data_IF_073092059341
#
_entry.id   IF_073092059341
#
_cell.length_a   1.000
_cell.length_b   1.000
_cell.length_c   1.000
_cell.angle_alpha   90.00
_cell.angle_beta   90.00
_cell.angle_gamma   90.00
#
_symmetry.space_group_name_H-M   'P 1'
#
loop_
_entity.id
_entity.type
_entity.pdbx_description
1 polymer ?
#
# COMPACT_ATOMS: atom_id res chain seq x y z
N UNK A 1 7.76 15.33 3.65
CA UNK A 1 7.51 14.80 4.61
C UNK A 1 8.14 14.42 6.21
N UNK A 2 8.61 15.50 6.59
CA UNK A 2 8.86 15.69 8.02
C UNK A 2 8.26 15.88 9.30
N UNK A 3 6.91 16.34 8.44
CA UNK A 3 5.75 16.52 9.74
C UNK A 3 4.83 15.37 9.83
N UNK A 4 5.02 14.80 10.62
CA UNK A 4 4.24 13.64 11.66
C UNK A 4 5.08 12.56 11.90
N UNK A 5 5.00 11.55 12.49
CA UNK A 5 5.88 10.27 13.36
C UNK A 5 5.20 9.17 12.30
N UNK A 6 6.58 8.51 11.61
CA UNK A 6 6.24 7.30 10.57
C UNK A 6 5.64 6.69 11.67
N UNK A 7 4.72 5.42 10.50
CA UNK A 7 3.75 4.42 10.83
C UNK A 7 4.89 3.01 10.78
N UNK A 8 5.43 2.37 11.98
CA UNK A 8 6.36 1.80 12.15
C UNK A 8 6.15 0.53 12.06
N UNK A 9 6.81 -0.54 12.67
CA UNK A 9 6.27 -1.95 14.01
C UNK A 9 5.33 -2.97 13.21
N UNK A 10 5.91 -3.17 12.01
CA UNK A 10 5.16 -4.10 10.77
C UNK A 10 5.64 -5.59 11.37
N UNK A 11 4.83 -6.56 11.28
CA UNK A 11 4.68 -7.41 11.85
C UNK A 11 4.60 -8.94 11.12
N UNK A 12 5.26 -9.64 11.22
CA UNK A 12 5.22 -10.84 10.08
C UNK A 12 3.73 -11.38 9.80
N UNK A 13 3.77 -12.04 8.46
CA UNK A 13 2.75 -12.49 8.09
C UNK A 13 3.52 -14.38 7.93
N UNK A 14 4.32 -13.84 7.04
CA UNK A 14 5.26 -15.37 6.73
C UNK A 14 6.79 -14.98 7.10
N UNK A 15 7.48 -15.67 7.35
CA UNK A 15 7.60 -17.08 7.79
C UNK A 15 7.36 -17.45 8.83
N UNK A 16 7.30 -16.28 10.17
CA UNK A 16 6.91 -16.37 11.49
C UNK A 16 5.91 -15.12 12.14
N UNK A 17 4.78 -15.78 12.05
CA UNK A 17 3.40 -15.26 12.00
C UNK A 17 3.36 -14.19 13.23
N UNK A 18 3.15 -13.06 14.08
CA UNK A 18 3.28 -13.16 14.66
C UNK A 18 4.67 -12.14 15.28
N UNK A 19 5.84 -12.06 14.97
CA UNK A 19 6.98 -11.79 15.26
C UNK A 19 7.03 -10.36 14.45
N UNK A 20 7.93 -9.23 14.60
CA UNK A 20 8.51 -8.10 14.14
C UNK A 20 8.87 -8.74 13.23
N UNK A 21 8.48 -7.32 12.03
CA UNK A 21 9.60 -7.91 10.49
C UNK A 21 11.36 -7.75 10.67
N UNK A 22 11.92 -8.33 9.97
CA UNK A 22 13.41 -8.15 10.41
C UNK A 22 13.97 -7.31 10.20
N UNK A 23 13.49 -6.31 9.28
CA UNK A 23 13.93 -5.34 8.43
C UNK A 23 12.90 -4.27 9.19
N UNK A 24 13.28 -2.94 9.39
CA UNK A 24 12.51 -1.69 9.52
C UNK A 24 11.70 -1.29 8.49
N UNK A 25 10.77 -0.78 8.71
CA UNK A 25 9.97 -0.06 7.65
C UNK A 25 9.24 1.35 8.52
N UNK A 26 9.58 2.77 7.12
CA UNK A 26 9.00 3.72 7.83
C UNK A 26 8.06 4.51 6.47
N UNK A 27 6.82 4.83 7.24
CA UNK A 27 5.54 5.20 6.34
C UNK A 27 5.24 6.69 6.62
N UNK A 28 5.07 7.19 6.07
CA UNK A 28 3.97 8.31 6.27
C UNK A 28 3.04 8.56 5.06
N UNK A 29 2.10 9.15 5.51
CA UNK A 29 0.59 9.56 5.04
C UNK A 29 0.59 11.04 4.52
N UNK A 30 0.20 11.81 3.50
CA UNK A 30 -0.34 12.74 3.80
C UNK A 30 -1.45 12.87 2.54
N UNK A 31 -2.33 13.70 2.93
CA UNK A 31 -3.82 13.47 1.93
C UNK A 31 -4.29 14.57 1.90
N UNK A 32 -4.59 15.51 0.36
CA UNK A 32 -5.15 17.03 0.27
C UNK A 32 -6.39 16.19 -0.68
N UNK A 33 -7.21 17.57 -1.12
CA UNK A 33 -8.27 17.06 -1.85
C UNK A 33 -8.06 15.80 -2.95
N UNK A 34 -6.84 15.78 -4.03
CA UNK A 34 -7.12 15.50 -4.83
C UNK A 34 -6.39 13.63 -5.01
N UNK A 35 -5.24 13.98 -3.87
CA UNK A 35 -4.05 12.70 -3.77
C UNK A 35 -3.95 12.33 -2.33
N UNK A 36 -4.14 10.71 -2.45
CA UNK A 36 -3.06 10.35 -1.43
C UNK A 36 -1.89 9.88 -1.79
N UNK A 37 -0.66 10.45 -0.91
CA UNK A 37 0.53 10.65 -0.67
C UNK A 37 1.40 9.73 0.03
N UNK A 38 1.75 8.30 -0.19
CA UNK A 38 2.79 7.85 0.49
C UNK A 38 4.03 7.55 0.56
N UNK A 39 4.81 7.75 1.23
CA UNK A 39 6.49 8.17 1.94
C UNK A 39 6.71 6.96 2.18
N UNK A 40 7.33 6.05 1.74
CA UNK A 40 8.22 4.95 2.53
C UNK A 40 9.56 4.78 2.53
N UNK A 41 10.21 4.09 3.57
CA UNK A 41 11.81 3.84 3.69
C UNK A 41 11.48 2.25 4.21
N UNK A 42 12.61 1.56 3.07
CA UNK A 42 12.37 -0.12 2.98
C UNK A 42 13.57 -0.09 3.43
N UNK A 43 14.42 -0.24 4.90
CA UNK A 43 15.57 -0.06 5.63
C UNK A 43 16.23 -1.76 5.40
N UNK A 44 17.07 -2.39 4.46
CA UNK A 44 17.81 -3.07 4.52
C UNK A 44 19.27 -2.96 4.57
N UNK A 45 19.98 -4.10 5.38
CA UNK A 45 21.35 -3.98 5.55
C UNK A 45 21.96 -4.56 4.66
N UNK A 46 21.86 -4.77 3.72
CA UNK A 46 22.20 -5.64 2.02
C UNK A 46 21.93 -5.25 1.11
N UNK A 47 21.71 -4.24 0.87
CA UNK A 47 21.18 -3.30 -0.23
C UNK A 47 21.49 -4.08 -1.82
N UNK A 48 22.45 -4.85 -1.57
CA UNK A 48 23.03 -5.15 -2.72
C UNK A 48 22.19 -6.34 -3.16
N UNK A 49 21.41 -7.12 -2.32
CA UNK A 49 20.65 -8.01 -2.29
C UNK A 49 19.51 -7.93 -2.03
N UNK A 50 18.93 -6.87 -2.64
CA UNK A 50 17.48 -6.13 -2.74
C UNK A 50 17.24 -6.98 -3.86
N UNK A 51 15.83 -7.75 -4.14
CA UNK A 51 15.39 -8.24 -5.00
C UNK A 51 14.45 -7.27 -6.12
N UNK A 52 14.95 -7.01 -7.68
CA UNK A 52 14.40 -6.01 -8.14
C UNK A 52 14.75 -5.88 -9.22
N UNK A 53 13.56 -7.46 -9.38
CA UNK A 53 13.31 -7.60 -11.17
C UNK A 53 12.81 -6.56 -12.02
N UNK A 54 12.65 -5.79 -13.14
CA UNK A 54 11.45 -5.50 -13.69
C UNK A 54 10.83 -6.67 -14.42
N UNK A 55 9.32 -5.96 -14.39
CA UNK A 55 8.21 -6.64 -14.41
C UNK A 55 7.31 -5.83 -14.68
N UNK A 56 7.02 -6.46 -16.03
CA UNK A 56 4.86 -5.90 -16.72
C UNK A 56 4.29 -5.34 -15.61
N UNK A 57 3.88 -4.27 -15.95
CA UNK A 57 2.43 -3.72 -15.01
C UNK A 57 1.37 -4.74 -14.81
N UNK A 58 0.97 -4.95 -13.35
CA UNK A 58 -0.02 -6.22 -13.23
C UNK A 58 0.55 -7.31 -12.87
N UNK A 59 1.89 -7.77 -13.19
CA UNK A 59 2.49 -8.95 -13.38
C UNK A 59 3.30 -8.92 -11.86
N UNK A 60 3.68 -10.20 -11.22
CA UNK A 60 3.94 -10.71 -10.38
C UNK A 60 5.03 -11.63 -10.66
N UNK A 61 6.59 -11.38 -9.64
CA UNK A 61 7.93 -12.29 -9.80
C UNK A 61 8.60 -12.33 -8.95
N UNK A 62 9.56 -12.81 -8.89
CA UNK A 62 10.75 -12.65 -7.83
C UNK A 62 11.58 -11.23 -7.47
N UNK A 63 10.99 -10.20 -6.96
CA UNK A 63 11.31 -8.98 -6.36
C UNK A 63 10.64 -8.83 -4.76
N UNK A 64 11.24 -7.48 -4.59
CA UNK A 64 10.84 -7.00 -2.76
C UNK A 64 9.53 -6.31 -3.37
N UNK A 65 8.79 -5.90 -2.81
CA UNK A 65 7.49 -5.42 -2.59
C UNK A 65 6.99 -4.43 -1.66
N UNK A 66 6.27 -3.27 -1.91
CA UNK A 66 5.83 -2.16 -1.34
C UNK A 66 4.27 -2.02 -1.42
N UNK A 67 3.41 -1.92 -0.27
CA UNK A 67 2.25 -1.57 -1.02
C UNK A 67 1.63 -0.95 0.01
N UNK A 68 0.11 -0.23 -0.20
CA UNK A 68 -0.76 0.23 0.35
C UNK A 68 -1.86 -0.21 0.19
N UNK A 69 -2.77 -0.72 1.06
CA UNK A 69 -3.95 -1.17 0.89
C UNK A 69 -5.14 -0.35 1.47
N UNK A 70 -6.56 0.53 0.68
CA UNK A 70 -6.99 1.29 1.48
C UNK A 70 -8.91 0.51 1.20
N UNK A 71 -9.55 0.71 2.57
CA UNK A 71 -10.70 0.81 2.54
C UNK A 71 -11.26 2.26 2.30
N UNK A 72 -11.81 2.50 1.56
CA UNK A 72 -12.18 4.17 1.54
C UNK A 72 -14.15 4.46 1.85
N UNK A 73 -14.54 3.22 1.71
CA UNK A 73 -15.76 3.35 2.38
C UNK A 73 -16.20 2.86 3.73
N UNK A 74 -15.14 1.85 4.00
CA UNK A 74 -14.80 1.67 5.80
C UNK A 74 -16.23 0.49 5.44
N UNK A 75 -15.99 -0.47 4.78
CA UNK A 75 -17.44 -1.36 4.51
C UNK A 75 -16.64 -2.79 5.37
N UNK A 76 -15.47 -2.55 5.15
CA UNK A 76 -14.64 -4.10 5.86
C UNK A 76 -14.84 -5.25 4.92
N UNK A 77 -14.88 -4.68 3.73
CA UNK A 77 -14.82 -5.61 2.10
C UNK A 77 -14.35 -5.79 1.17
N UNK A 78 -13.99 -4.27 0.78
CA UNK A 78 -14.00 -3.44 -0.83
C UNK A 78 -12.63 -2.55 -0.31
N UNK A 79 -11.55 -3.13 -0.87
CA UNK A 79 -10.31 -2.29 -0.95
C UNK A 79 -9.73 -2.62 -2.30
N UNK A 80 -8.98 -1.16 -2.12
CA UNK A 80 -7.90 -0.45 -3.39
C UNK A 80 -6.76 -0.78 -2.97
N UNK A 81 -5.73 -1.63 -3.71
CA UNK A 81 -3.89 -2.03 -3.11
C UNK A 81 -3.77 -1.32 -4.81
N UNK A 82 -2.25 -1.02 -3.81
CA UNK A 82 -1.38 -0.78 -5.16
C UNK A 82 -0.20 -0.73 -4.81
N UNK A 83 0.79 -1.84 -5.33
CA UNK A 83 2.08 -1.90 -4.82
C UNK A 83 2.79 -1.59 -6.11
N UNK A 84 4.31 -1.69 -5.11
CA UNK A 84 5.39 -0.78 -6.22
C UNK A 84 6.54 -1.64 -5.81
N UNK A 85 7.17 -2.46 -6.72
CA UNK A 85 8.68 -2.98 -6.33
C UNK A 85 10.07 -1.67 -6.54
N UNK A 86 11.04 -2.34 -6.03
CA UNK A 86 12.74 -1.46 -5.96
C UNK A 86 12.92 -0.85 -7.24
N UNK A 87 12.49 -1.32 -8.35
CA UNK A 87 12.60 -1.33 -10.05
C UNK A 87 11.61 -0.34 -11.03
N UNK A 88 10.60 0.13 -10.07
CA UNK A 88 9.41 1.07 -10.42
C UNK A 88 8.31 0.32 -11.04
N UNK A 89 8.53 -1.28 -11.12
CA UNK A 89 7.35 -2.00 -11.65
C UNK A 89 6.23 -1.62 -10.56
N UNK A 90 4.97 -1.61 -11.54
CA UNK A 90 3.84 -1.46 -10.64
C UNK A 90 2.36 -2.57 -10.50
N UNK A 91 1.95 -2.56 -9.93
CA UNK A 91 0.36 -3.27 -9.69
C UNK A 91 -1.02 -3.06 -8.70
N UNK A 92 -1.93 -2.73 -9.52
CA UNK A 92 -2.69 -2.26 -9.40
C UNK A 92 -3.82 -3.83 -8.60
N UNK A 93 -5.07 -3.74 -7.93
CA UNK A 93 -5.84 -4.73 -7.24
C UNK A 93 -7.19 -4.13 -6.50
N UNK A 94 -8.34 -4.77 -6.66
CA UNK A 94 -9.09 -4.58 -6.48
C UNK A 94 -9.41 -5.65 -5.58
N UNK A 95 -9.70 -5.24 -4.04
CA UNK A 95 -10.23 -6.37 -3.26
C UNK A 95 -12.28 -5.88 -2.99
N UNK A 96 -12.43 -7.54 -2.81
CA UNK A 96 -13.72 -7.08 -3.07
C UNK A 96 -14.35 -8.81 -1.72
N UNK A 97 -15.32 -8.74 -1.44
CA UNK A 97 -15.61 -9.84 -0.43
C UNK A 97 -14.98 -10.21 0.55
N UNK A 98 -14.38 -9.02 0.96
CA UNK A 98 -12.94 -9.10 2.11
C UNK A 98 -11.79 -10.06 1.67
N UNK A 99 -12.19 -11.35 0.80
CA UNK A 99 -10.97 -12.11 0.57
C UNK A 99 -10.44 -12.15 -0.94
N UNK A 100 -11.15 -11.90 -1.89
CA UNK A 100 -11.50 -11.75 -3.38
C UNK A 100 -10.69 -11.20 -3.74
N UNK A 101 -10.03 -11.05 -4.85
CA UNK A 101 -9.44 -9.88 -5.51
C UNK A 101 -9.36 -10.00 -7.02
N UNK A 102 -9.87 -8.67 -7.65
CA UNK A 102 -10.02 -8.54 -9.17
C UNK A 102 -8.74 -7.88 -9.15
N UNK A 103 -7.65 -8.59 -10.72
CA UNK A 103 -6.64 -8.31 -11.19
C UNK A 103 -6.87 -7.46 -12.73
N UNK A 104 -8.37 -7.29 -12.92
CA UNK A 104 -8.61 -6.45 -14.07
C UNK A 104 -8.54 -4.82 -13.99
N UNK A 105 -8.66 -5.03 -12.58
CA UNK A 105 -8.78 -3.26 -12.04
C UNK A 105 -7.68 -2.72 -12.44
N UNK A 106 -7.62 -1.60 -13.40
CA UNK A 106 -6.45 -0.88 -13.58
C UNK A 106 -6.24 0.87 -13.10
N UNK A 107 -5.69 0.96 -12.63
CA UNK A 107 -5.90 2.95 -11.75
C UNK A 107 -5.06 3.35 -12.51
N UNK A 108 -5.23 4.79 -12.66
CA UNK A 108 -3.91 5.72 -12.56
C UNK A 108 -3.12 6.34 -11.95
N UNK A 109 -2.15 5.72 -11.60
CA UNK A 109 -1.45 6.14 -10.52
C UNK A 109 0.13 6.61 -10.81
N UNK A 110 0.90 6.79 -9.76
CA UNK A 110 2.10 7.34 -9.60
C UNK A 110 3.07 6.94 -8.84
N UNK A 111 3.99 5.85 -8.78
CA UNK A 111 5.00 5.75 -7.91
C UNK A 111 7.07 6.45 -8.57
N UNK A 112 7.63 6.46 -7.23
CA UNK A 112 8.83 6.42 -7.95
C UNK A 112 9.46 5.29 -6.76
N UNK A 113 11.24 5.12 -7.47
CA UNK A 113 11.56 4.49 -6.11
C UNK A 113 13.16 4.31 -6.42
N UNK A 114 14.36 4.82 -5.49
CA UNK A 114 15.15 5.08 -4.97
C UNK A 114 15.92 3.90 -4.02
N UNK A 115 16.74 3.37 -4.88
CA UNK A 115 18.16 2.71 -4.00
C UNK A 115 19.12 3.36 -2.75
N UNK A 116 18.92 3.11 -2.03
CA UNK A 116 19.93 3.58 -1.04
C UNK A 116 20.86 2.93 -0.58
N UNK A 117 22.08 3.03 -0.28
CA UNK A 117 23.08 2.31 0.88
C UNK A 117 22.68 1.47 2.17
N UNK A 118 21.61 1.78 2.45
CA UNK A 118 20.97 1.22 3.55
C UNK A 118 19.09 0.66 2.95
N UNK A 119 19.37 0.80 2.14
CA UNK A 119 17.97 -0.18 1.56
C UNK A 119 16.96 1.00 0.67
N UNK A 120 15.76 0.80 0.31
CA UNK A 120 15.24 1.51 -0.97
C UNK A 120 13.66 2.42 -0.40
N UNK A 121 13.51 3.70 -1.04
CA UNK A 121 12.73 3.99 -0.61
C UNK A 121 11.39 4.29 -2.15
N UNK A 122 10.31 4.19 -1.54
CA UNK A 122 9.23 4.80 -2.56
C UNK A 122 8.27 5.75 -1.75
N UNK A 123 7.84 7.25 -3.45
CA UNK A 123 6.98 7.75 -3.06
C UNK A 123 5.65 7.52 -4.07
N UNK A 124 4.57 7.49 -3.47
CA UNK A 124 3.70 7.07 -4.49
C UNK A 124 2.71 8.20 -4.23
N UNK A 125 1.64 8.74 -5.27
CA UNK A 125 0.72 9.23 -5.77
C UNK A 125 -0.80 8.84 -6.15
N UNK A 126 -1.56 8.67 -5.32
CA UNK A 126 -2.84 7.78 -5.91
C UNK A 126 -3.66 9.07 -6.07
N UNK A 127 -4.64 9.18 -7.41
CA UNK A 127 -5.81 10.28 -7.31
C UNK A 127 -6.85 9.70 -6.63
N UNK A 128 -7.46 10.32 -5.73
CA UNK A 128 -8.76 10.20 -4.82
C UNK A 128 -9.73 9.74 -5.79
N UNK A 129 -9.62 10.28 -7.16
CA UNK A 129 -10.71 10.04 -8.15
C UNK A 129 -10.61 8.09 -8.72
N UNK A 130 -9.53 7.43 -8.61
CA UNK A 130 -9.12 6.29 -8.51
C UNK A 130 -10.34 5.27 -7.16
N UNK A 131 -10.63 6.12 -5.89
CA UNK A 131 -11.10 5.67 -4.68
C UNK A 131 -12.77 5.80 -4.48
N UNK A 132 -13.07 5.25 -3.93
CA UNK A 132 -14.84 5.10 -3.77
C UNK A 132 -15.08 5.43 -2.44
N UNK A 133 -15.17 6.53 -2.21
CA UNK A 133 -15.56 6.93 -0.80
C UNK A 133 -17.19 8.07 -0.57
N UNK A 134 -17.18 7.81 0.65
CA UNK A 134 -18.81 9.08 1.04
C UNK A 134 -18.27 10.53 0.42
N UNK A 135 -18.57 11.47 -0.27
CA UNK A 135 -17.60 12.54 -0.28
C UNK A 135 -18.76 13.79 1.02
N UNK A 136 -19.73 12.80 1.07
CA UNK A 136 -20.58 13.29 2.28
C UNK A 136 -20.40 13.54 3.86
N UNK A 137 -19.41 12.75 4.07
CA UNK A 137 -18.87 12.59 5.50
C UNK A 137 -17.95 13.44 5.79
N UNK A 138 -18.53 14.31 6.93
CA UNK A 138 -17.69 15.03 7.58
C UNK A 138 -16.50 14.70 8.27
N UNK A 139 -16.67 13.66 8.86
CA UNK A 139 -15.49 12.74 9.32
C UNK A 139 -15.26 11.36 9.13
N UNK A 140 -14.42 11.38 7.79
CA UNK A 140 -14.34 10.10 7.16
C UNK A 140 -13.66 9.20 7.94
N UNK A 141 -13.71 7.99 8.05
CA UNK A 141 -12.76 7.22 8.44
C UNK A 141 -12.71 5.75 7.36
N UNK A 142 -11.45 5.57 7.57
CA UNK A 142 -10.89 4.53 6.17
C UNK A 142 -10.33 3.25 6.62
N UNK A 143 -10.34 2.24 5.88
CA UNK A 143 -9.43 1.19 6.29
C UNK A 143 -8.02 1.42 5.70
N UNK A 144 -6.88 0.91 6.45
CA UNK A 144 -5.51 1.09 6.12
C UNK A 144 -4.74 0.08 6.74
N UNK A 145 -4.09 -0.38 5.45
CA UNK A 145 -3.06 -0.99 6.01
C UNK A 145 -1.36 -1.22 4.52
N UNK A 146 -0.56 -1.44 5.42
CA UNK A 146 0.79 -1.29 4.57
C UNK A 146 1.47 -2.62 4.64
N UNK A 147 1.79 -3.34 3.64
CA UNK A 147 2.44 -4.45 3.40
C UNK A 147 4.10 -4.32 3.15
N UNK A 148 4.85 -5.24 3.30
CA UNK A 148 6.25 -5.13 2.92
C UNK A 148 6.43 -6.94 2.51
N UNK A 149 7.00 -6.92 1.21
CA UNK A 149 8.05 -8.54 1.29
C UNK A 149 9.44 -8.21 0.99
N UNK A 150 9.79 -8.94 1.36
CA UNK A 150 11.19 -9.18 1.67
C UNK A 150 11.98 -10.42 0.93
N UNK A 151 11.88 -10.39 -0.72
CA UNK A 151 11.45 -11.93 -1.80
C UNK A 151 12.92 -12.45 -0.90
N UNK A 152 13.95 -12.20 -0.83
CA UNK A 152 15.26 -13.13 -0.47
C UNK A 152 15.11 -13.61 0.84
N UNK A 153 14.14 -13.76 1.92
CA UNK A 153 13.72 -14.41 3.41
C UNK A 153 12.55 -14.82 2.93
N UNK A 154 11.78 -14.85 1.62
CA UNK A 154 9.91 -15.41 2.14
C UNK A 154 9.55 -14.60 2.47
N UNK A 155 9.62 -13.38 3.10
CA UNK A 155 9.29 -12.54 4.36
C UNK A 155 8.31 -11.57 4.06
N UNK A 156 6.99 -12.02 4.07
CA UNK A 156 5.67 -11.25 4.39
C UNK A 156 4.99 -10.54 5.60
N UNK A 157 4.97 -9.40 5.54
CA UNK A 157 4.95 -8.31 6.93
C UNK A 157 4.01 -7.13 6.34
N UNK A 158 3.05 -7.06 7.37
CA UNK A 158 1.80 -5.97 7.38
C UNK A 158 2.18 -4.84 8.35
N UNK A 159 1.88 -3.71 8.39
CA UNK A 159 1.66 -2.54 9.42
C UNK A 159 0.36 -3.14 10.41
N UNK A 160 -0.67 -3.15 10.00
CA UNK A 160 -1.57 -3.82 10.90
C UNK A 160 -1.61 -5.05 10.64
N UNK A 161 -1.47 -6.32 11.67
CA UNK A 161 -1.35 -7.57 11.65
C UNK A 161 -2.50 -8.51 10.62
N UNK A 162 -2.02 -8.82 10.17
CA UNK A 162 -3.40 -10.04 9.47
C UNK A 162 -2.93 -11.57 9.77
N UNK A 163 -3.68 -11.68 10.68
CA UNK A 163 -3.31 -13.09 11.42
C UNK A 163 -4.54 -14.00 10.35
N UNK A 164 -3.74 -15.30 10.17
CA UNK A 164 -3.76 -15.98 9.61
C UNK A 164 -5.02 -17.08 10.42
N UNK A 165 -5.12 -16.90 11.28
CA UNK A 165 -6.42 -17.61 12.73
C UNK A 165 -7.84 -16.81 12.16
N UNK A 166 -7.54 -15.69 11.88
CA UNK A 166 -8.94 -14.69 11.58
C UNK A 166 -9.03 -15.12 9.90
N UNK A 167 -10.99 -15.21 9.64
CA UNK A 167 -10.74 -14.93 8.11
C UNK A 167 -11.30 -13.29 8.12
N UNK A 168 -10.56 -13.49 6.54
CA UNK A 168 -11.11 -11.56 5.98
C UNK A 168 -9.57 -11.23 6.09
N UNK A 169 -9.47 -10.13 5.29
CA UNK A 169 -8.26 -9.41 4.95
C UNK A 169 -8.53 -8.19 5.11
N UNK A 170 -9.28 -7.33 3.82
CA UNK A 170 -9.92 -6.36 4.22
C UNK A 170 -10.03 -5.19 5.66
N UNK A 171 -11.08 -6.39 6.64
CA UNK A 171 -12.09 -6.45 7.26
C UNK A 171 -10.46 -6.41 8.71
N UNK A 172 -9.53 -6.87 8.34
CA UNK A 172 -8.33 -6.53 9.07
C UNK A 172 -7.36 -5.54 9.12
N UNK A 173 -7.45 -4.53 8.16
CA UNK A 173 -7.03 -3.19 8.23
C UNK A 173 -7.41 -2.31 9.87
N UNK A 174 -6.23 -1.60 9.69
CA UNK A 174 -6.05 -0.72 10.58
C UNK A 174 -7.22 0.70 10.53
N UNK A 175 -7.46 1.37 11.20
CA UNK A 175 -8.64 2.79 11.28
C UNK A 175 -7.34 4.21 11.14
N UNK A 176 -7.85 4.67 10.15
CA UNK A 176 -7.13 5.97 9.53
C UNK A 176 -8.35 6.96 9.69
N UNK A 177 -8.27 7.86 10.69
CA UNK A 177 -9.58 8.87 11.24
C UNK A 177 -8.74 10.57 10.88
N UNK A 178 -10.01 11.24 10.44
CA UNK A 178 -9.84 12.59 11.03
C UNK A 178 -9.39 12.67 9.54
N UNK A 179 -9.83 12.07 8.46
CA UNK A 179 -9.53 12.98 7.21
C UNK A 179 -11.15 13.67 7.15
N UNK A 180 -10.57 15.21 6.41
CA UNK A 180 -11.58 15.97 6.23
C UNK A 180 -11.67 16.27 4.83
N UNK A 181 -11.98 15.68 3.40
CA UNK A 181 -12.02 15.79 1.95
C UNK A 181 -13.26 16.43 1.54
N UNK A 182 -12.46 17.35 0.69
CA UNK A 182 -14.11 18.68 0.08
C UNK A 182 -14.46 17.16 -1.01
N UNK A 183 -15.93 17.96 -1.65
CA UNK A 183 -16.47 17.27 -2.47
C UNK A 183 -15.41 17.01 -3.96
N UNK A 184 -15.64 15.16 -3.98
CA UNK A 184 -15.19 14.72 -5.29
C UNK A 184 -15.26 15.29 -6.60
N UNK A 185 -14.33 16.20 -7.02
CA UNK A 185 -14.47 16.90 -8.36
C UNK A 185 -14.56 15.44 -9.22
N UNK A 186 -15.60 15.64 -10.03
CA UNK A 186 -15.42 14.77 -11.18
C UNK A 186 -13.86 14.48 -12.10
N UNK A 187 -13.82 13.51 -12.04
CA UNK A 187 -11.96 13.71 -13.63
C UNK A 187 -12.30 12.78 -14.58
N UNK A 188 -12.16 13.38 -15.87
CA UNK A 188 -12.22 12.60 -16.71
C UNK A 188 -11.08 12.30 -17.47
N UNK A 189 -10.54 10.92 -17.14
CA UNK A 189 -9.47 10.52 -17.66
C UNK A 189 -9.71 9.50 -19.10
N UNK A 190 -8.88 9.99 -20.09
CA UNK A 190 -9.45 9.05 -21.40
C UNK A 190 -7.69 8.38 -21.57
N UNK A 191 -8.02 7.13 -21.66
CA UNK A 191 -6.44 6.44 -22.14
C UNK A 191 -6.89 5.96 -23.44
N UNK A 192 -6.01 6.45 -23.75
CA UNK A 192 -5.60 5.93 -25.19
C UNK A 192 -5.40 4.53 -25.74
N UNK A 193 -6.39 3.69 -26.21
CA UNK A 193 -5.32 2.27 -26.48
C UNK A 193 -4.34 2.44 -27.55
#
# INVERSE_FOLDING_TARGET
WSKGSPMTNFIQKDPQPGYPARNKTEVRLAIDDEYVYVGAYLYDSSPDSIARQIIRRDGWGYSDWFAIGIDSYFDRRTGFGFWVNPSGSMRDVLHYNDTETDNSWDAVWKAKTVIHENGWSTEMKIPLSQLRYNPSSVNQVWGLNFYRKTARYGEESFWEPVLMETKGFISQFGELKGLSLSRQKKRIEVLPY
#
